data_IF_925861761241
#
_entry.id   IF_925861761241
#
_cell.length_a   1.000
_cell.length_b   1.000
_cell.length_c   1.000
_cell.angle_alpha   90.00
_cell.angle_beta   90.00
_cell.angle_gamma   90.00
#
_symmetry.space_group_name_H-M   'P 1'
#
loop_
_entity.id
_entity.type
_entity.pdbx_description
1 polymer ?
2 polymer ?
3 water ?
#
# COMPACT_ATOMS: atom_id res chain seq x y z
N UNK A 4 -11.51 -17.15 -10.01
CA UNK A 4 -10.27 -17.44 -9.31
C UNK A 4 -9.76 -16.24 -8.52
N UNK A 5 -9.12 -16.50 -7.39
CA UNK A 5 -8.51 -15.47 -6.58
C UNK A 5 -7.33 -14.85 -7.30
N UNK A 6 -7.30 -13.52 -7.41
CA UNK A 6 -6.22 -12.82 -8.12
C UNK A 6 -4.89 -12.91 -7.37
N UNK A 7 -3.80 -12.65 -8.09
CA UNK A 7 -2.47 -12.60 -7.50
C UNK A 7 -2.39 -11.48 -6.47
N UNK A 8 -1.78 -11.77 -5.32
CA UNK A 8 -1.62 -10.76 -4.28
C UNK A 8 -0.80 -9.57 -4.76
N UNK A 9 -1.23 -8.38 -4.33
CA UNK A 9 -0.80 -7.11 -4.88
C UNK A 9 0.70 -6.86 -4.80
N UNK A 10 1.27 -7.03 -3.61
CA UNK A 10 2.71 -6.84 -3.42
C UNK A 10 3.35 -8.13 -2.93
N UNK A 11 4.67 -8.16 -2.91
CA UNK A 11 5.39 -9.35 -2.46
C UNK A 11 5.25 -9.56 -0.95
N UNK A 12 5.22 -8.46 -0.19
CA UNK A 12 5.08 -8.54 1.25
C UNK A 12 3.73 -9.16 1.61
N UNK A 13 2.67 -8.68 0.95
CA UNK A 13 1.34 -9.24 1.14
C UNK A 13 1.32 -10.70 0.71
N UNK A 14 1.88 -10.97 -0.47
CA UNK A 14 1.97 -12.32 -1.03
C UNK A 14 2.64 -13.30 -0.06
N UNK A 15 3.75 -12.90 0.53
CA UNK A 15 4.50 -13.79 1.43
C UNK A 15 3.71 -14.13 2.69
N UNK A 16 2.83 -13.22 3.10
CA UNK A 16 2.03 -13.41 4.31
C UNK A 16 0.81 -14.30 4.05
N UNK A 17 0.07 -14.00 2.99
CA UNK A 17 -1.27 -14.57 2.80
C UNK A 17 -1.34 -15.79 1.87
N UNK A 18 -0.39 -15.89 0.94
CA UNK A 18 -0.36 -17.01 0.01
C UNK A 18 -0.33 -18.40 0.69
N UNK A 19 0.50 -18.58 1.74
CA UNK A 19 0.44 -19.88 2.42
C UNK A 19 -0.92 -20.15 3.05
N UNK A 20 -1.57 -19.09 3.54
CA UNK A 20 -2.90 -19.22 4.15
C UNK A 20 -3.93 -19.63 3.11
N UNK A 21 -3.93 -18.95 1.97
CA UNK A 21 -4.87 -19.25 0.90
C UNK A 21 -4.66 -20.67 0.38
N UNK A 22 -3.41 -21.08 0.28
CA UNK A 22 -3.08 -22.42 -0.20
C UNK A 22 -3.55 -23.50 0.78
N UNK A 23 -3.39 -23.26 2.08
CA UNK A 23 -3.76 -24.26 3.08
C UNK A 23 -5.28 -24.41 3.22
N UNK A 24 -6.00 -23.33 2.95
CA UNK A 24 -7.46 -23.36 3.02
C UNK A 24 -8.05 -24.16 1.85
N UNK A 25 -7.49 -23.99 0.66
CA UNK A 25 -7.94 -24.76 -0.50
C UNK A 25 -7.63 -26.25 -0.29
N UNK A 26 -6.53 -26.52 0.40
CA UNK A 26 -6.17 -27.88 0.76
C UNK A 26 -7.18 -28.44 1.77
N UNK A 27 -7.58 -27.59 2.72
CA UNK A 27 -8.59 -27.96 3.71
C UNK A 27 -9.93 -28.30 3.05
N UNK A 28 -10.34 -27.48 2.09
CA UNK A 28 -11.56 -27.72 1.32
C UNK A 28 -11.52 -29.06 0.59
N UNK A 29 -10.43 -29.29 -0.14
CA UNK A 29 -10.23 -30.55 -0.84
C UNK A 29 -10.30 -31.72 0.12
N UNK A 30 -9.62 -31.58 1.26
CA UNK A 30 -9.63 -32.62 2.28
C UNK A 30 -11.05 -32.81 2.83
N UNK A 31 -11.77 -31.70 2.96
CA UNK A 31 -13.13 -31.73 3.48
C UNK A 31 -14.08 -32.47 2.54
N UNK A 32 -13.86 -32.34 1.24
CA UNK A 32 -14.76 -32.94 0.25
C UNK A 32 -14.38 -34.37 -0.12
N UNK A 33 -13.09 -34.66 -0.14
CA UNK A 33 -12.60 -35.97 -0.59
C UNK A 33 -12.23 -36.87 0.58
N UNK A 34 -12.04 -36.27 1.75
CA UNK A 34 -11.63 -37.01 2.93
C UNK A 34 -12.76 -37.81 3.55
N UNK A 35 -12.44 -38.54 4.60
CA UNK A 35 -13.39 -39.44 5.24
C UNK A 35 -13.47 -39.18 6.74
N UNK A 38 -13.65 -38.37 13.19
CA UNK A 38 -13.52 -39.53 14.05
C UNK A 38 -12.89 -39.19 15.39
N UNK A 39 -12.33 -40.20 16.05
CA UNK A 39 -11.66 -39.99 17.34
C UNK A 39 -10.25 -39.45 17.16
N UNK A 40 -9.85 -39.27 15.91
CA UNK A 40 -8.51 -38.78 15.59
C UNK A 40 -8.44 -37.25 15.65
N UNK A 41 -9.57 -36.61 15.87
CA UNK A 41 -9.64 -35.14 15.95
C UNK A 41 -9.25 -34.66 17.35
N UNK A 42 -8.13 -33.93 17.46
CA UNK A 42 -7.64 -33.42 18.74
C UNK A 42 -8.45 -32.23 19.24
N UNK A 43 -8.25 -31.85 20.50
CA UNK A 43 -8.93 -30.69 21.07
C UNK A 43 -8.38 -29.41 20.43
N UNK A 44 -9.27 -28.66 19.79
CA UNK A 44 -8.86 -27.45 19.08
C UNK A 44 -9.10 -26.19 19.92
N UNK A 45 -9.42 -26.38 21.20
CA UNK A 45 -9.70 -25.25 22.09
C UNK A 45 -8.49 -24.31 22.24
N UNK A 46 -7.35 -24.87 22.62
CA UNK A 46 -6.12 -24.09 22.73
C UNK A 46 -5.58 -23.50 21.41
N UNK A 47 -5.61 -24.28 20.31
CA UNK A 47 -5.17 -23.68 19.03
C UNK A 47 -6.02 -22.49 18.60
N UNK A 48 -7.35 -22.65 18.67
CA UNK A 48 -8.26 -21.55 18.34
C UNK A 48 -8.02 -20.36 19.25
N UNK A 49 -7.74 -20.64 20.52
CA UNK A 49 -7.45 -19.61 21.50
C UNK A 49 -6.20 -18.82 21.10
N UNK A 50 -5.25 -19.49 20.46
CA UNK A 50 -4.02 -18.84 20.03
C UNK A 50 -4.26 -17.91 18.85
N UNK A 51 -5.15 -18.31 17.96
CA UNK A 51 -5.54 -17.48 16.83
C UNK A 51 -6.24 -16.24 17.35
N UNK A 52 -7.19 -16.47 18.26
CA UNK A 52 -7.97 -15.40 18.87
C UNK A 52 -7.06 -14.38 19.54
N UNK A 53 -6.01 -14.86 20.20
CA UNK A 53 -5.05 -14.00 20.86
C UNK A 53 -4.26 -13.17 19.85
N UNK A 54 -3.80 -13.84 18.79
CA UNK A 54 -3.01 -13.18 17.76
C UNK A 54 -3.83 -12.14 17.00
N UNK A 55 -5.07 -12.48 16.69
CA UNK A 55 -5.97 -11.57 16.01
C UNK A 55 -6.21 -10.32 16.85
N UNK A 56 -6.44 -10.53 18.14
CA UNK A 56 -6.65 -9.45 19.09
C UNK A 56 -5.47 -8.49 19.07
N UNK A 57 -4.25 -9.04 19.02
CA UNK A 57 -3.05 -8.22 18.96
C UNK A 57 -2.94 -7.45 17.65
N UNK A 58 -3.42 -8.04 16.56
CA UNK A 58 -3.41 -7.36 15.27
C UNK A 58 -4.37 -6.17 15.27
N UNK A 59 -5.51 -6.35 15.92
CA UNK A 59 -6.51 -5.29 16.02
C UNK A 59 -6.00 -4.10 16.85
N UNK A 60 -5.42 -4.41 18.01
CA UNK A 60 -4.86 -3.39 18.89
C UNK A 60 -3.75 -2.57 18.22
N UNK A 61 -2.78 -3.27 17.62
CA UNK A 61 -1.68 -2.59 16.93
C UNK A 61 -2.22 -1.77 15.75
N UNK A 62 -3.19 -2.34 15.05
CA UNK A 62 -3.84 -1.65 13.95
C UNK A 62 -4.49 -0.34 14.39
N UNK A 63 -5.10 -0.35 15.57
CA UNK A 63 -5.74 0.85 16.11
C UNK A 63 -4.71 1.89 16.54
N UNK A 64 -3.64 1.44 17.20
CA UNK A 64 -2.59 2.33 17.67
C UNK A 64 -1.89 3.01 16.49
N UNK A 65 -1.77 2.27 15.39
CA UNK A 65 -1.10 2.78 14.19
C UNK A 65 -1.97 3.79 13.46
N UNK A 66 -3.27 3.50 13.38
CA UNK A 66 -4.20 4.41 12.70
C UNK A 66 -4.53 5.61 13.59
N UNK A 67 -4.29 5.45 14.89
CA UNK A 67 -4.50 6.53 15.86
C UNK A 67 -3.57 7.70 15.59
N UNK A 68 -2.36 7.38 15.13
CA UNK A 68 -1.32 8.38 14.95
C UNK A 68 -1.12 8.77 13.49
N UNK A 69 -2.20 8.85 12.73
CA UNK A 69 -2.12 9.32 11.35
C UNK A 69 -3.07 10.47 11.10
N UNK A 70 -2.90 11.15 9.98
CA UNK A 70 -3.79 12.23 9.57
C UNK A 70 -4.63 11.78 8.39
N UNK A 71 -4.44 10.53 7.99
CA UNK A 71 -5.19 9.96 6.87
C UNK A 71 -6.60 9.58 7.32
N UNK A 72 -7.55 10.46 7.07
CA UNK A 72 -8.93 10.24 7.48
C UNK A 72 -9.58 9.12 6.68
N UNK A 73 -9.05 8.85 5.50
CA UNK A 73 -9.53 7.74 4.68
C UNK A 73 -9.15 6.42 5.34
N UNK A 74 -7.92 6.36 5.83
CA UNK A 74 -7.44 5.17 6.52
C UNK A 74 -8.25 4.91 7.79
N UNK A 75 -8.63 5.99 8.47
CA UNK A 75 -9.45 5.89 9.68
C UNK A 75 -10.83 5.33 9.38
N UNK A 76 -11.31 5.57 8.15
CA UNK A 76 -12.64 5.17 7.75
C UNK A 76 -12.70 3.74 7.21
N UNK A 77 -11.68 3.36 6.44
CA UNK A 77 -11.69 2.06 5.74
C UNK A 77 -11.15 0.90 6.57
N UNK A 78 -10.43 1.21 7.63
CA UNK A 78 -9.83 0.18 8.49
C UNK A 78 -10.80 -0.58 9.40
N UNK A 79 -11.71 0.13 10.12
CA UNK A 79 -12.61 -0.58 11.04
C UNK A 79 -13.42 -1.77 10.47
N UNK A 80 -13.92 -1.69 9.22
CA UNK A 80 -14.58 -2.89 8.69
C UNK A 80 -13.70 -4.14 8.69
N UNK A 81 -12.39 -3.98 8.46
CA UNK A 81 -11.49 -5.11 8.45
C UNK A 81 -11.33 -5.70 9.85
N UNK A 82 -11.30 -4.83 10.86
CA UNK A 82 -11.23 -5.27 12.24
C UNK A 82 -12.40 -6.18 12.55
N UNK A 83 -13.58 -5.77 12.10
CA UNK A 83 -14.80 -6.50 12.35
C UNK A 83 -14.79 -7.89 11.69
N UNK A 84 -14.27 -7.94 10.46
CA UNK A 84 -14.21 -9.19 9.71
C UNK A 84 -13.45 -10.29 10.45
N UNK A 85 -12.24 -9.98 10.89
CA UNK A 85 -11.39 -10.97 11.55
C UNK A 85 -11.91 -11.37 12.93
N UNK A 86 -12.53 -10.43 13.64
CA UNK A 86 -13.03 -10.72 14.97
C UNK A 86 -14.26 -11.62 14.90
N UNK A 87 -15.13 -11.34 13.92
CA UNK A 87 -16.28 -12.19 13.69
C UNK A 87 -15.87 -13.61 13.31
N UNK A 88 -14.84 -13.71 12.46
CA UNK A 88 -14.34 -14.99 12.00
C UNK A 88 -13.82 -15.83 13.17
N UNK A 89 -13.27 -15.15 14.18
CA UNK A 89 -12.79 -15.83 15.38
C UNK A 89 -13.91 -16.53 16.15
N UNK A 90 -15.09 -15.91 16.19
CA UNK A 90 -16.22 -16.48 16.93
C UNK A 90 -16.70 -17.76 16.28
N UNK A 91 -16.50 -17.87 14.97
CA UNK A 91 -16.87 -19.06 14.24
C UNK A 91 -15.92 -20.22 14.57
N UNK A 92 -14.66 -19.87 14.83
CA UNK A 92 -13.66 -20.87 15.18
C UNK A 92 -13.83 -21.36 16.61
N UNK A 93 -14.13 -20.42 17.51
CA UNK A 93 -14.39 -20.75 18.91
C UNK A 93 -15.57 -21.70 19.02
N UNK A 94 -16.66 -21.34 18.33
CA UNK A 94 -17.86 -22.16 18.33
C UNK A 94 -17.60 -23.54 17.72
N UNK A 95 -16.78 -23.58 16.67
CA UNK A 95 -16.44 -24.83 16.01
C UNK A 95 -15.72 -25.80 16.96
N UNK A 96 -14.70 -25.29 17.64
CA UNK A 96 -13.95 -26.07 18.61
C UNK A 96 -14.85 -26.65 19.71
N UNK A 97 -15.82 -25.84 20.12
CA UNK A 97 -16.76 -26.23 21.16
C UNK A 97 -17.69 -27.34 20.64
N UNK A 98 -18.12 -27.19 19.39
CA UNK A 98 -18.96 -28.18 18.73
C UNK A 98 -18.27 -29.54 18.58
N UNK A 99 -17.06 -29.51 18.03
CA UNK A 99 -16.30 -30.74 17.79
C UNK A 99 -15.94 -31.44 19.09
N UNK A 100 -15.78 -30.65 20.15
CA UNK A 100 -15.53 -31.19 21.47
C UNK A 100 -16.71 -32.04 21.94
N UNK A 101 -17.92 -31.65 21.54
CA UNK A 101 -19.12 -32.37 21.91
C UNK A 101 -19.40 -33.52 20.95
N UNK A 102 -19.17 -33.27 19.66
CA UNK A 102 -19.37 -34.28 18.65
C UNK A 102 -18.33 -34.14 17.55
N UNK A 103 -17.39 -35.08 17.49
CA UNK A 103 -16.29 -35.11 16.51
C UNK A 103 -16.79 -35.17 15.07
N UNK A 104 -18.04 -35.54 14.88
CA UNK A 104 -18.62 -35.68 13.54
C UNK A 104 -19.51 -34.50 13.16
N UNK A 105 -19.47 -33.44 13.95
CA UNK A 105 -20.32 -32.27 13.72
C UNK A 105 -20.14 -31.64 12.34
N UNK A 106 -21.21 -31.63 11.56
CA UNK A 106 -21.20 -31.00 10.24
C UNK A 106 -21.08 -29.46 10.27
N UNK A 107 -21.90 -28.77 11.09
CA UNK A 107 -21.78 -27.31 11.11
C UNK A 107 -20.42 -26.85 11.60
N UNK A 108 -19.79 -27.65 12.45
CA UNK A 108 -18.48 -27.32 13.00
C UNK A 108 -17.42 -27.22 11.91
N UNK A 109 -17.53 -28.09 10.90
CA UNK A 109 -16.57 -28.11 9.81
C UNK A 109 -16.80 -26.94 8.85
N UNK A 110 -18.06 -26.59 8.65
CA UNK A 110 -18.40 -25.43 7.84
C UNK A 110 -17.89 -24.15 8.48
N UNK A 111 -17.98 -24.10 9.82
CA UNK A 111 -17.49 -22.96 10.59
C UNK A 111 -15.96 -22.83 10.50
N UNK A 112 -15.29 -23.98 10.51
CA UNK A 112 -13.84 -24.02 10.48
C UNK A 112 -13.33 -23.45 9.16
N UNK A 113 -13.99 -23.81 8.08
CA UNK A 113 -13.63 -23.32 6.75
C UNK A 113 -14.01 -21.85 6.58
N UNK A 114 -15.23 -21.50 6.98
CA UNK A 114 -15.72 -20.12 6.83
C UNK A 114 -14.97 -19.14 7.72
N UNK A 115 -14.63 -19.58 8.93
CA UNK A 115 -13.86 -18.77 9.84
C UNK A 115 -12.43 -18.54 9.36
N UNK A 116 -11.81 -19.58 8.83
CA UNK A 116 -10.46 -19.47 8.27
C UNK A 116 -10.44 -18.54 7.07
N UNK A 117 -11.46 -18.67 6.22
CA UNK A 117 -11.61 -17.81 5.06
C UNK A 117 -11.80 -16.35 5.48
N UNK A 118 -12.52 -16.15 6.58
CA UNK A 118 -12.80 -14.81 7.08
C UNK A 118 -11.57 -14.14 7.66
N UNK A 119 -10.70 -14.92 8.27
CA UNK A 119 -9.44 -14.42 8.79
C UNK A 119 -8.56 -13.93 7.63
N UNK A 120 -8.55 -14.72 6.56
CA UNK A 120 -7.76 -14.41 5.38
C UNK A 120 -8.27 -13.14 4.69
N UNK A 121 -9.55 -13.16 4.36
CA UNK A 121 -10.21 -12.02 3.71
C UNK A 121 -10.02 -10.72 4.50
N UNK A 122 -10.19 -10.81 5.81
CA UNK A 122 -10.09 -9.65 6.68
C UNK A 122 -8.67 -9.13 6.81
N UNK A 123 -7.72 -10.05 6.98
CA UNK A 123 -6.31 -9.67 7.05
C UNK A 123 -5.88 -9.08 5.71
N UNK A 124 -6.46 -9.61 4.64
CA UNK A 124 -6.21 -9.09 3.30
C UNK A 124 -6.72 -7.66 3.16
N UNK A 125 -7.93 -7.41 3.66
CA UNK A 125 -8.51 -6.07 3.65
C UNK A 125 -7.67 -5.08 4.43
N UNK A 126 -7.20 -5.50 5.59
CA UNK A 126 -6.36 -4.66 6.44
C UNK A 126 -5.05 -4.28 5.74
N UNK A 127 -4.45 -5.26 5.04
CA UNK A 127 -3.18 -5.02 4.35
C UNK A 127 -3.35 -4.14 3.12
N UNK A 128 -4.45 -4.34 2.40
CA UNK A 128 -4.76 -3.53 1.23
C UNK A 128 -5.03 -2.09 1.63
N UNK A 129 -5.66 -1.91 2.79
CA UNK A 129 -6.01 -0.59 3.27
C UNK A 129 -4.77 0.21 3.68
N UNK A 130 -3.82 -0.46 4.35
CA UNK A 130 -2.55 0.17 4.67
C UNK A 130 -1.77 0.47 3.39
N UNK A 131 -1.84 -0.46 2.45
CA UNK A 131 -1.15 -0.31 1.18
C UNK A 131 -1.66 0.91 0.41
N UNK A 132 -2.97 1.14 0.45
CA UNK A 132 -3.58 2.28 -0.21
C UNK A 132 -3.14 3.58 0.45
N UNK A 133 -2.88 3.53 1.75
CA UNK A 133 -2.40 4.70 2.47
C UNK A 133 -0.95 5.00 2.10
N UNK A 134 -0.18 3.94 1.83
CA UNK A 134 1.20 4.10 1.39
C UNK A 134 1.25 4.77 0.02
N UNK A 135 0.41 4.29 -0.89
CA UNK A 135 0.29 4.85 -2.23
C UNK A 135 -0.11 6.33 -2.18
N UNK A 136 -1.05 6.66 -1.31
CA UNK A 136 -1.52 8.05 -1.18
C UNK A 136 -0.39 9.00 -0.78
N UNK A 137 0.55 8.51 0.01
CA UNK A 137 1.72 9.30 0.40
C UNK A 137 2.61 9.59 -0.80
N UNK A 138 2.78 8.60 -1.67
CA UNK A 138 3.58 8.77 -2.88
C UNK A 138 2.91 9.76 -3.82
N UNK A 139 1.59 9.62 -3.97
CA UNK A 139 0.82 10.48 -4.86
C UNK A 139 0.90 11.95 -4.43
N UNK A 140 0.91 12.19 -3.12
CA UNK A 140 1.06 13.54 -2.60
C UNK A 140 2.40 14.15 -3.03
N UNK A 141 3.47 13.37 -2.88
CA UNK A 141 4.79 13.79 -3.35
C UNK A 141 4.76 14.08 -4.85
N UNK A 142 4.10 13.21 -5.61
CA UNK A 142 3.97 13.39 -7.05
C UNK A 142 3.22 14.67 -7.39
N UNK A 143 2.11 14.92 -6.70
CA UNK A 143 1.30 16.10 -6.94
C UNK A 143 2.01 17.38 -6.54
N UNK A 144 2.87 17.28 -5.54
CA UNK A 144 3.65 18.41 -5.09
C UNK A 144 4.62 18.87 -6.17
N UNK A 145 5.25 17.90 -6.82
CA UNK A 145 6.18 18.19 -7.90
C UNK A 145 5.45 18.73 -9.12
N UNK A 146 4.27 18.18 -9.41
CA UNK A 146 3.41 18.70 -10.45
C UNK A 146 3.14 20.19 -10.23
N UNK A 147 2.85 20.55 -9.00
CA UNK A 147 2.57 21.94 -8.65
C UNK A 147 3.87 22.75 -8.60
N UNK A 148 4.97 22.08 -8.34
CA UNK A 148 6.27 22.75 -8.34
C UNK A 148 6.64 23.14 -9.78
N UNK A 149 6.23 22.32 -10.73
CA UNK A 149 6.47 22.61 -12.14
C UNK A 149 5.62 23.77 -12.63
N UNK A 150 4.49 23.98 -11.97
CA UNK A 150 3.58 25.08 -12.29
C UNK A 150 4.29 26.42 -12.16
N UNK A 151 5.16 26.52 -11.16
CA UNK A 151 5.81 27.79 -10.84
C UNK A 151 7.09 28.03 -11.64
N UNK A 152 7.39 27.14 -12.58
CA UNK A 152 8.56 27.28 -13.42
C UNK A 152 8.41 28.50 -14.35
N UNK A 153 7.18 28.90 -14.58
CA UNK A 153 6.88 30.00 -15.49
C UNK A 153 7.22 31.37 -14.90
N UNK A 154 7.29 31.46 -13.57
CA UNK A 154 7.49 32.74 -12.92
C UNK A 154 8.95 33.05 -12.59
N UNK A 155 9.86 32.15 -12.97
CA UNK A 155 11.29 32.35 -12.73
C UNK A 155 11.91 33.16 -13.86
N UNK A 156 12.32 34.38 -13.55
CA UNK A 156 12.78 35.31 -14.58
C UNK A 156 14.22 35.77 -14.38
N UNK A 157 14.81 35.44 -13.23
CA UNK A 157 16.20 35.79 -12.96
C UNK A 157 17.04 34.56 -12.64
N UNK A 158 18.34 34.67 -12.87
CA UNK A 158 19.25 33.54 -12.65
C UNK A 158 19.34 33.20 -11.17
N UNK A 159 19.22 34.22 -10.33
CA UNK A 159 19.19 34.03 -8.88
C UNK A 159 17.96 33.23 -8.48
N UNK A 160 16.82 33.57 -9.09
CA UNK A 160 15.58 32.84 -8.84
C UNK A 160 15.70 31.41 -9.36
N UNK A 161 16.49 31.23 -10.41
CA UNK A 161 16.73 29.89 -10.96
C UNK A 161 17.54 29.05 -9.98
N UNK A 162 18.45 29.70 -9.26
CA UNK A 162 19.22 29.01 -8.22
C UNK A 162 18.29 28.51 -7.13
N UNK A 163 17.45 29.41 -6.63
CA UNK A 163 16.47 29.09 -5.59
C UNK A 163 15.54 27.97 -6.03
N UNK A 164 15.06 28.07 -7.26
CA UNK A 164 14.13 27.10 -7.83
C UNK A 164 14.78 25.72 -7.93
N UNK A 165 16.04 25.70 -8.34
CA UNK A 165 16.76 24.44 -8.55
C UNK A 165 17.12 23.77 -7.22
N UNK A 166 17.37 24.59 -6.21
CA UNK A 166 17.77 24.10 -4.88
C UNK A 166 16.75 23.16 -4.25
N UNK A 167 15.48 23.35 -4.59
CA UNK A 167 14.41 22.56 -3.99
C UNK A 167 13.86 21.49 -4.93
N UNK A 168 13.84 21.80 -6.23
CA UNK A 168 13.33 20.87 -7.23
C UNK A 168 14.14 19.58 -7.26
N UNK A 169 15.46 19.70 -7.21
CA UNK A 169 16.36 18.57 -7.19
C UNK A 169 16.05 17.53 -6.11
N UNK A 170 16.10 17.96 -4.83
CA UNK A 170 15.75 17.09 -3.70
C UNK A 170 14.38 16.41 -3.86
N UNK A 171 13.36 17.18 -4.22
CA UNK A 171 12.03 16.64 -4.40
C UNK A 171 11.97 15.59 -5.49
N UNK A 172 12.67 15.85 -6.59
CA UNK A 172 12.79 14.89 -7.68
C UNK A 172 13.44 13.59 -7.20
N UNK A 173 14.47 13.73 -6.38
CA UNK A 173 15.21 12.59 -5.86
C UNK A 173 14.36 11.77 -4.88
N UNK A 174 13.59 12.45 -4.04
CA UNK A 174 12.70 11.77 -3.11
C UNK A 174 11.64 10.98 -3.86
N UNK A 175 11.01 11.62 -4.84
CA UNK A 175 9.98 10.96 -5.63
C UNK A 175 10.52 9.74 -6.37
N UNK A 176 11.69 9.91 -6.99
CA UNK A 176 12.34 8.83 -7.72
C UNK A 176 12.61 7.64 -6.80
N UNK A 177 12.97 7.92 -5.56
CA UNK A 177 13.29 6.88 -4.60
C UNK A 177 12.05 6.15 -4.13
N UNK A 178 10.96 6.89 -3.93
CA UNK A 178 9.70 6.29 -3.50
C UNK A 178 9.14 5.36 -4.57
N UNK A 179 9.23 5.80 -5.82
CA UNK A 179 8.74 5.02 -6.95
C UNK A 179 9.59 3.76 -7.19
N UNK A 180 10.90 3.90 -7.03
CA UNK A 180 11.81 2.77 -7.18
C UNK A 180 11.54 1.70 -6.13
N UNK A 181 11.36 2.13 -4.88
CA UNK A 181 11.08 1.19 -3.80
C UNK A 181 9.72 0.53 -3.99
N UNK A 182 8.77 1.29 -4.54
CA UNK A 182 7.43 0.78 -4.75
C UNK A 182 7.37 -0.23 -5.90
N UNK A 183 8.03 0.10 -7.01
CA UNK A 183 7.96 -0.74 -8.20
C UNK A 183 8.49 -2.16 -7.96
N UNK A 184 9.60 -2.29 -7.25
CA UNK A 184 10.19 -3.60 -7.03
C UNK A 184 9.49 -4.38 -5.93
N UNK A 185 8.32 -3.89 -5.52
CA UNK A 185 7.51 -4.56 -4.52
C UNK A 185 6.28 -5.17 -5.19
N UNK A 186 5.93 -4.66 -6.37
CA UNK A 186 4.75 -5.11 -7.10
C UNK A 186 4.94 -6.48 -7.74
N UNK A 187 3.86 -7.25 -7.81
CA UNK A 187 3.89 -8.59 -8.38
C UNK A 187 3.51 -8.62 -9.85
N UNK A 188 3.25 -7.44 -10.42
CA UNK A 188 2.89 -7.36 -11.83
C UNK A 188 3.97 -6.63 -12.63
N UNK A 189 4.69 -7.41 -13.45
CA UNK A 189 5.81 -6.90 -14.22
C UNK A 189 5.47 -5.70 -15.12
N UNK A 190 4.35 -5.79 -15.83
CA UNK A 190 3.92 -4.74 -16.75
C UNK A 190 3.79 -3.39 -16.06
N UNK A 191 3.38 -3.40 -14.79
CA UNK A 191 3.25 -2.17 -14.02
C UNK A 191 4.61 -1.65 -13.55
N UNK A 192 5.53 -2.57 -13.25
CA UNK A 192 6.89 -2.18 -12.85
C UNK A 192 7.59 -1.41 -13.97
N UNK A 193 7.54 -1.96 -15.18
CA UNK A 193 8.26 -1.36 -16.32
C UNK A 193 7.65 -0.01 -16.69
N UNK A 194 6.34 0.12 -16.55
CA UNK A 194 5.64 1.38 -16.77
C UNK A 194 6.14 2.47 -15.81
N UNK A 195 6.24 2.12 -14.54
CA UNK A 195 6.70 3.06 -13.53
C UNK A 195 8.17 3.43 -13.74
N UNK A 196 8.99 2.43 -14.04
CA UNK A 196 10.41 2.66 -14.29
C UNK A 196 10.64 3.59 -15.49
N UNK A 197 9.97 3.28 -16.60
CA UNK A 197 10.13 4.08 -17.81
C UNK A 197 9.66 5.52 -17.65
N UNK A 198 8.48 5.70 -17.05
CA UNK A 198 7.92 7.04 -16.84
C UNK A 198 8.80 7.86 -15.89
N UNK A 199 9.36 7.22 -14.88
CA UNK A 199 10.26 7.90 -13.96
C UNK A 199 11.58 8.28 -14.64
N UNK A 200 12.05 7.41 -15.52
CA UNK A 200 13.29 7.67 -16.26
C UNK A 200 13.12 8.86 -17.20
N UNK A 201 11.97 8.93 -17.85
CA UNK A 201 11.66 10.05 -18.74
C UNK A 201 11.62 11.37 -17.97
N UNK A 202 11.00 11.35 -16.79
CA UNK A 202 10.96 12.53 -15.93
C UNK A 202 12.35 12.99 -15.52
N UNK A 203 13.20 12.05 -15.13
CA UNK A 203 14.55 12.38 -14.66
C UNK A 203 15.45 12.97 -15.74
N UNK A 204 15.31 12.48 -16.97
CA UNK A 204 16.15 12.96 -18.06
C UNK A 204 15.64 14.29 -18.62
N UNK A 205 14.38 14.62 -18.33
CA UNK A 205 13.80 15.89 -18.74
C UNK A 205 14.15 17.00 -17.75
N UNK A 206 14.71 16.62 -16.61
CA UNK A 206 15.12 17.59 -15.60
C UNK A 206 16.24 18.55 -16.07
N UNK A 207 17.37 18.01 -16.57
CA UNK A 207 18.41 18.93 -17.03
C UNK A 207 17.96 19.75 -18.24
N UNK A 208 17.06 19.18 -19.04
CA UNK A 208 16.50 19.87 -20.19
C UNK A 208 15.73 21.11 -19.74
N UNK A 209 14.93 20.96 -18.69
CA UNK A 209 14.14 22.06 -18.15
C UNK A 209 15.03 23.18 -17.62
N UNK A 210 16.01 22.81 -16.81
CA UNK A 210 16.92 23.78 -16.21
C UNK A 210 17.70 24.53 -17.27
N UNK A 211 18.19 23.80 -18.27
CA UNK A 211 18.93 24.39 -19.38
C UNK A 211 18.07 25.39 -20.17
N UNK A 212 16.80 25.05 -20.33
CA UNK A 212 15.87 25.93 -21.03
C UNK A 212 15.58 27.17 -20.19
N UNK A 213 15.43 26.98 -18.89
CA UNK A 213 15.19 28.10 -17.98
C UNK A 213 16.43 28.99 -17.90
N UNK A 214 17.61 28.38 -18.11
CA UNK A 214 18.85 29.13 -18.13
C UNK A 214 18.84 30.14 -19.26
N UNK A 215 18.57 29.67 -20.46
CA UNK A 215 18.60 30.52 -21.65
C UNK A 215 17.40 31.45 -21.73
N UNK A 216 16.30 31.09 -21.09
CA UNK A 216 15.14 31.98 -21.03
C UNK A 216 15.40 33.16 -20.11
N UNK A 217 16.00 32.87 -18.96
CA UNK A 217 16.30 33.91 -17.98
C UNK A 217 17.26 34.96 -18.53
N UNK A 218 18.36 34.49 -19.14
CA UNK A 218 19.36 35.40 -19.70
C UNK A 218 18.79 36.20 -20.87
N UNK A 219 17.89 35.58 -21.63
CA UNK A 219 17.26 36.24 -22.77
C UNK A 219 16.34 37.36 -22.33
N UNK A 220 15.57 37.11 -21.27
CA UNK A 220 14.63 38.11 -20.78
C UNK A 220 15.36 39.36 -20.27
N UNK A 221 16.47 39.16 -19.58
CA UNK A 221 17.26 40.27 -19.06
C UNK A 221 18.44 40.60 -19.95
N UNK A 228 11.84 34.14 -27.14
CA UNK A 228 10.58 33.50 -27.48
C UNK A 228 10.74 31.99 -27.65
N UNK A 229 11.87 31.59 -28.22
CA UNK A 229 12.15 30.18 -28.48
C UNK A 229 12.28 29.38 -27.19
N UNK A 230 12.93 29.98 -26.19
CA UNK A 230 13.14 29.32 -24.91
C UNK A 230 11.84 29.29 -24.10
N UNK A 231 10.96 30.26 -24.37
CA UNK A 231 9.68 30.34 -23.71
C UNK A 231 8.84 29.09 -24.02
N UNK A 232 8.75 28.77 -25.31
CA UNK A 232 7.95 27.64 -25.77
C UNK A 232 8.58 26.31 -25.35
N UNK A 233 9.90 26.24 -25.38
CA UNK A 233 10.62 25.04 -25.00
C UNK A 233 10.44 24.68 -23.53
N UNK A 234 10.41 25.70 -22.68
CA UNK A 234 10.22 25.49 -21.24
C UNK A 234 8.85 24.92 -20.97
N UNK A 235 7.82 25.60 -21.46
CA UNK A 235 6.44 25.18 -21.28
C UNK A 235 6.19 23.78 -21.81
N UNK A 236 6.84 23.45 -22.92
CA UNK A 236 6.68 22.15 -23.55
C UNK A 236 7.28 21.05 -22.68
N UNK A 237 8.38 21.37 -22.02
CA UNK A 237 9.03 20.42 -21.12
C UNK A 237 8.15 20.15 -19.91
N UNK A 238 7.66 21.23 -19.30
CA UNK A 238 6.75 21.16 -18.16
C UNK A 238 5.55 20.30 -18.51
N UNK A 239 4.98 20.52 -19.68
CA UNK A 239 3.86 19.74 -20.18
C UNK A 239 4.20 18.26 -20.24
N UNK A 240 5.33 17.94 -20.86
CA UNK A 240 5.73 16.55 -21.04
C UNK A 240 6.05 15.88 -19.71
N UNK A 241 6.70 16.61 -18.82
CA UNK A 241 7.01 16.09 -17.49
C UNK A 241 5.76 15.85 -16.67
N UNK A 242 4.82 16.79 -16.74
CA UNK A 242 3.59 16.71 -15.97
C UNK A 242 2.74 15.50 -16.40
N UNK A 243 2.65 15.30 -17.71
CA UNK A 243 1.88 14.20 -18.26
C UNK A 243 2.43 12.85 -17.78
N UNK A 244 3.75 12.77 -17.66
CA UNK A 244 4.41 11.54 -17.21
C UNK A 244 4.15 11.27 -15.72
N UNK A 245 4.10 12.32 -14.92
CA UNK A 245 3.87 12.18 -13.49
C UNK A 245 2.43 11.76 -13.21
N UNK A 246 1.49 12.32 -13.96
CA UNK A 246 0.09 11.94 -13.86
C UNK A 246 -0.13 10.49 -14.30
N UNK A 247 0.65 10.04 -15.28
CA UNK A 247 0.59 8.65 -15.73
C UNK A 247 1.10 7.73 -14.63
N UNK A 248 2.14 8.18 -13.94
CA UNK A 248 2.68 7.46 -12.80
C UNK A 248 1.62 7.32 -11.70
N UNK A 249 0.96 8.43 -11.40
CA UNK A 249 -0.14 8.45 -10.44
C UNK A 249 -1.22 7.43 -10.79
N UNK A 250 -1.55 7.33 -12.08
CA UNK A 250 -2.56 6.39 -12.56
C UNK A 250 -2.14 4.93 -12.36
N UNK A 251 -0.87 4.64 -12.60
CA UNK A 251 -0.36 3.28 -12.51
C UNK A 251 -0.14 2.87 -11.06
N UNK A 252 0.21 3.83 -10.21
CA UNK A 252 0.36 3.58 -8.78
C UNK A 252 -0.92 3.07 -8.12
N UNK A 253 -2.05 3.45 -8.69
CA UNK A 253 -3.34 3.07 -8.11
C UNK A 253 -3.97 1.84 -8.77
N UNK A 254 -3.34 1.35 -9.82
CA UNK A 254 -3.84 0.16 -10.52
C UNK A 254 -3.79 -1.07 -9.62
N UNK A 255 -4.94 -1.72 -9.45
CA UNK A 255 -5.03 -2.93 -8.65
C UNK A 255 -6.10 -3.87 -9.20
N UNK A 256 -6.03 -5.12 -8.79
CA UNK A 256 -7.03 -6.11 -9.18
C UNK A 256 -7.89 -6.50 -7.99
N UNK A 257 -7.82 -5.71 -6.92
CA UNK A 257 -8.56 -5.99 -5.68
C UNK A 257 -9.65 -4.96 -5.40
N UNK A 258 -10.83 -5.17 -5.97
CA UNK A 258 -12.00 -4.35 -5.68
C UNK A 258 -13.27 -5.02 -6.18
N UNK B 2 -3.65 46.58 -0.57
CA UNK B 2 -3.24 45.66 -1.61
C UNK B 2 -2.89 44.28 -1.08
N UNK B 3 -2.91 43.29 -1.96
CA UNK B 3 -2.58 41.92 -1.59
C UNK B 3 -1.07 41.75 -1.40
N UNK B 4 -0.68 41.22 -0.25
CA UNK B 4 0.73 40.91 0.01
C UNK B 4 1.07 39.53 -0.55
N UNK B 5 1.35 39.49 -1.85
CA UNK B 5 1.64 38.23 -2.53
C UNK B 5 2.97 37.63 -2.10
N UNK B 6 2.99 36.31 -1.89
CA UNK B 6 4.19 35.58 -1.45
C UNK B 6 5.33 35.70 -2.45
N UNK B 7 6.56 35.77 -1.95
CA UNK B 7 7.73 35.78 -2.82
C UNK B 7 7.95 34.38 -3.37
N UNK B 8 8.97 34.24 -4.21
CA UNK B 8 9.32 32.95 -4.79
C UNK B 8 9.67 31.95 -3.70
N UNK B 9 10.57 32.35 -2.81
CA UNK B 9 11.01 31.49 -1.71
C UNK B 9 9.84 31.07 -0.83
N UNK B 10 8.94 32.01 -0.57
CA UNK B 10 7.76 31.72 0.23
C UNK B 10 6.84 30.75 -0.49
N UNK B 11 6.61 31.00 -1.77
CA UNK B 11 5.71 30.17 -2.56
C UNK B 11 6.23 28.75 -2.70
N UNK B 12 7.54 28.60 -2.77
CA UNK B 12 8.16 27.29 -2.88
C UNK B 12 8.07 26.51 -1.57
N UNK B 13 8.41 27.16 -0.47
CA UNK B 13 8.40 26.54 0.85
C UNK B 13 7.01 26.03 1.25
N UNK B 14 5.97 26.71 0.76
CA UNK B 14 4.60 26.30 1.03
C UNK B 14 4.29 24.98 0.33
N UNK B 15 4.68 24.91 -0.94
CA UNK B 15 4.47 23.70 -1.74
C UNK B 15 5.18 22.50 -1.14
N UNK B 16 6.45 22.67 -0.79
CA UNK B 16 7.25 21.61 -0.19
C UNK B 16 6.65 21.14 1.13
N UNK B 17 6.12 22.07 1.91
CA UNK B 17 5.47 21.74 3.18
C UNK B 17 4.18 20.96 2.95
N UNK B 18 3.45 21.33 1.89
CA UNK B 18 2.19 20.69 1.57
C UNK B 18 2.34 19.26 1.10
N UNK B 19 3.46 18.95 0.46
CA UNK B 19 3.69 17.62 -0.08
C UNK B 19 4.69 16.84 0.77
N UNK B 20 5.97 17.13 0.59
CA UNK B 20 7.03 16.47 1.33
C UNK B 20 8.32 17.29 1.35
N UNK B 31 8.57 2.04 10.37
CA UNK B 31 8.55 1.40 11.67
C UNK B 31 7.18 0.84 12.00
N UNK B 32 6.14 1.62 11.74
CA UNK B 32 4.78 1.21 12.01
C UNK B 32 4.33 0.14 11.01
N UNK B 33 4.98 0.10 9.85
CA UNK B 33 4.66 -0.89 8.82
C UNK B 33 5.24 -2.25 9.20
N UNK B 34 6.41 -2.23 9.83
CA UNK B 34 7.06 -3.45 10.27
C UNK B 34 6.25 -4.12 11.38
N UNK B 35 5.60 -3.31 12.19
CA UNK B 35 4.79 -3.80 13.30
C UNK B 35 3.50 -4.47 12.81
N UNK B 36 2.94 -3.95 11.73
CA UNK B 36 1.72 -4.51 11.16
C UNK B 36 1.98 -5.86 10.50
N UNK B 37 3.03 -5.91 9.68
CA UNK B 37 3.45 -7.14 9.01
C UNK B 37 3.74 -8.23 10.04
N UNK B 38 4.39 -7.85 11.13
CA UNK B 38 4.73 -8.78 12.20
C UNK B 38 3.48 -9.40 12.81
N UNK B 39 2.47 -8.57 13.07
CA UNK B 39 1.23 -9.03 13.68
C UNK B 39 0.40 -9.86 12.70
N UNK B 40 0.55 -9.59 11.41
CA UNK B 40 -0.13 -10.37 10.39
C UNK B 40 0.50 -11.75 10.23
N UNK B 41 1.82 -11.82 10.40
CA UNK B 41 2.52 -13.09 10.34
C UNK B 41 2.20 -13.97 11.54
N UNK B 42 2.12 -13.35 12.71
CA UNK B 42 1.74 -14.07 13.92
C UNK B 42 0.32 -14.62 13.78
N UNK B 43 -0.54 -13.85 13.12
CA UNK B 43 -1.90 -14.30 12.84
C UNK B 43 -1.85 -15.44 11.82
N UNK B 44 -0.99 -15.31 10.82
CA UNK B 44 -0.80 -16.35 9.81
C UNK B 44 -0.34 -17.63 10.48
N UNK B 45 0.67 -17.50 11.34
CA UNK B 45 1.25 -18.65 12.01
C UNK B 45 0.24 -19.41 12.87
N UNK B 46 -0.53 -18.67 13.66
CA UNK B 46 -1.49 -19.28 14.57
C UNK B 46 -2.59 -20.02 13.81
N UNK B 47 -3.10 -19.40 12.75
CA UNK B 47 -4.13 -20.02 11.93
C UNK B 47 -3.60 -21.27 11.21
N UNK B 48 -2.39 -21.18 10.67
CA UNK B 48 -1.79 -22.32 9.99
C UNK B 48 -1.53 -23.48 10.95
N UNK B 49 -1.16 -23.15 12.19
CA UNK B 49 -0.97 -24.19 13.20
C UNK B 49 -2.30 -24.83 13.58
N UNK B 50 -3.36 -24.04 13.60
CA UNK B 50 -4.70 -24.55 13.89
C UNK B 50 -5.15 -25.53 12.82
N UNK B 51 -5.01 -25.14 11.56
CA UNK B 51 -5.41 -26.00 10.45
C UNK B 51 -4.55 -27.25 10.39
N UNK B 52 -3.28 -27.13 10.75
CA UNK B 52 -2.37 -28.26 10.74
C UNK B 52 -2.76 -29.30 11.80
N UNK B 53 -3.18 -28.82 12.97
CA UNK B 53 -3.61 -29.73 14.03
C UNK B 53 -4.89 -30.44 13.63
N UNK B 54 -5.78 -29.73 12.95
CA UNK B 54 -7.05 -30.30 12.52
C UNK B 54 -6.86 -31.32 11.40
N UNK B 55 -6.06 -30.95 10.40
CA UNK B 55 -5.81 -31.82 9.26
C UNK B 55 -4.80 -32.91 9.63
N UNK B 56 -3.68 -32.48 10.20
CA UNK B 56 -2.60 -33.37 10.61
C UNK B 56 -1.64 -34.02 9.62
N UNK B 57 -1.19 -33.35 8.56
CA UNK B 57 -1.63 -32.02 8.13
C UNK B 57 -2.31 -32.10 6.77
#
# INVERSE_FOLDING_TARGET
GGIQMPVFHTRTIESILEPVAQQISHLVIMHEEGEVDGKAIPDLTAPVSAVQAAVSNLVRVGKETVQTTEDQILKRDMPPAFIKVENACTKLVRAAQMLQADPYSVPARDYLIDGSRGILSGTSDLLLTFDEAEVRKIIRVCKGILEYLTVAEVVETMEDLVTYTKNLGPGMTKMAKMIDERQQELTHQEHRVMLVNSMNTVKELLPVLISAMKIFVTTKNTKSQGIEEALKNRNFTVEKMSAEINEIIRVLQLTSWDEDAWA
GGIQRPSLEERLESIISGAALMADSSCTRDDRRERIVAECNAVRQALQDLLSEYMGNAG
#
